data_IF_155283549226
#
_entry.id   IF_155283549226
#
_cell.length_a   1.000
_cell.length_b   1.000
_cell.length_c   1.000
_cell.angle_alpha   90.00
_cell.angle_beta   90.00
_cell.angle_gamma   90.00
#
_symmetry.space_group_name_H-M   'P 1'
#
loop_
_entity.id
_entity.type
_entity.pdbx_description
1 polymer ?
#
# COMPACT_ATOMS: atom_id res chain seq x y z
N UNK A 1 -8.90 -19.86 -3.38
CA UNK A 1 -7.86 -19.95 -4.23
C UNK A 1 -7.38 -18.54 -4.76
N UNK A 2 -6.13 -18.39 -4.79
CA UNK A 2 -5.21 -17.33 -5.05
C UNK A 2 -5.72 -17.39 -7.02
N UNK A 3 -6.58 -16.45 -7.24
CA UNK A 3 -6.50 -16.25 -8.78
C UNK A 3 -4.92 -16.19 -9.45
N UNK A 4 -4.88 -17.27 -10.11
CA UNK A 4 -3.62 -16.85 -11.04
C UNK A 4 -3.32 -16.65 -11.89
N UNK A 5 -4.14 -15.76 -12.44
CA UNK A 5 -4.47 -15.08 -13.58
C UNK A 5 -4.22 -13.63 -13.26
N UNK A 6 -3.94 -13.13 -11.74
CA UNK A 6 -3.64 -11.41 -11.52
C UNK A 6 -2.35 -12.10 -10.56
N UNK A 7 -0.89 -11.97 -10.88
CA UNK A 7 -0.04 -11.85 -10.25
C UNK A 7 0.46 -10.62 -9.88
N UNK A 8 1.56 -10.39 -8.44
CA UNK A 8 1.80 -9.32 -7.89
C UNK A 8 3.43 -9.67 -7.58
N UNK A 9 4.27 -8.61 -8.24
CA UNK A 9 5.80 -9.10 -8.73
C UNK A 9 5.80 -7.67 -7.70
N UNK A 10 7.11 -7.93 -7.46
CA UNK A 10 7.90 -6.46 -6.83
C UNK A 10 8.89 -6.26 -7.60
N UNK A 11 9.12 -4.60 -8.16
CA UNK A 11 9.69 -3.82 -8.79
C UNK A 11 11.29 -4.25 -8.27
N UNK A 12 12.13 -4.51 -9.17
CA UNK A 12 13.22 -4.58 -9.07
C UNK A 12 14.18 -2.85 -9.06
N UNK A 13 15.23 -2.94 -7.99
CA UNK A 13 15.39 -1.19 -7.73
C UNK A 13 16.30 -1.37 -9.33
N UNK A 14 17.09 -2.13 -10.03
CA UNK A 14 17.99 -2.05 -11.10
C UNK A 14 17.23 -1.40 -12.79
N UNK A 15 16.08 -1.03 -12.55
CA UNK A 15 15.34 -0.66 -13.70
C UNK A 15 15.84 -1.76 -14.87
N UNK A 16 15.49 -3.14 -14.66
CA UNK A 16 16.38 -4.32 -15.67
C UNK A 16 14.67 -4.41 -16.61
N UNK A 17 14.60 -4.04 -17.33
CA UNK A 17 13.26 -3.70 -17.99
C UNK A 17 13.22 -5.36 -18.49
N UNK A 18 12.15 -5.64 -17.73
CA UNK A 18 11.10 -6.93 -17.97
C UNK A 18 11.67 -7.95 -18.73
N UNK A 19 12.54 -8.49 -18.45
CA UNK A 19 13.32 -9.55 -18.81
C UNK A 19 12.97 -10.65 -18.46
N UNK A 20 11.93 -11.10 -19.04
CA UNK A 20 11.42 -12.48 -19.08
C UNK A 20 12.51 -13.75 -17.54
N UNK A 21 13.39 -14.13 -18.15
CA UNK A 21 14.52 -14.66 -16.93
C UNK A 21 13.91 -14.43 -15.54
N UNK A 22 13.85 -12.96 -14.89
CA UNK A 22 13.88 -12.67 -13.83
C UNK A 22 12.78 -12.57 -13.02
N UNK A 23 11.36 -12.76 -13.40
CA UNK A 23 10.42 -12.59 -12.95
C UNK A 23 10.06 -14.44 -13.33
N UNK A 24 10.23 -15.02 -14.33
CA UNK A 24 10.00 -16.16 -14.53
C UNK A 24 10.50 -17.28 -13.74
N UNK A 25 11.72 -17.15 -12.81
CA UNK A 25 12.51 -17.57 -11.70
C UNK A 25 12.10 -16.93 -10.29
N UNK A 26 11.50 -15.35 -10.55
CA UNK A 26 10.79 -15.93 -8.91
C UNK A 26 9.52 -16.60 -8.96
N UNK A 27 8.25 -16.53 -10.35
CA UNK A 27 7.07 -16.83 -9.77
C UNK A 27 7.13 -18.47 -9.91
N UNK A 28 7.96 -18.96 -11.13
CA UNK A 28 8.07 -20.72 -11.47
C UNK A 28 6.92 -20.60 -12.49
N UNK A 29 6.55 -19.73 -13.12
CA UNK A 29 6.05 -19.24 -13.82
C UNK A 29 6.13 -18.24 -15.16
N UNK A 30 5.99 -19.07 -16.51
CA UNK A 30 6.19 -18.66 -17.28
C UNK A 30 6.03 -17.05 -17.70
N UNK A 31 6.32 -16.13 -17.27
CA UNK A 31 5.99 -14.92 -18.05
C UNK A 31 5.13 -14.37 -19.20
N UNK A 32 5.62 -15.35 -20.08
CA UNK A 32 5.16 -15.39 -21.61
C UNK A 32 3.86 -14.94 -21.67
N UNK A 33 2.62 -15.73 -20.81
CA UNK A 33 1.53 -15.53 -20.77
C UNK A 33 1.12 -14.22 -20.07
N UNK A 34 1.57 -13.66 -19.72
CA UNK A 34 1.05 -12.67 -19.29
C UNK A 34 1.29 -10.83 -18.91
N UNK A 35 0.40 -10.27 -19.42
CA UNK A 35 0.68 -8.46 -19.71
C UNK A 35 1.42 -8.29 -18.51
N UNK A 36 2.41 -7.66 -18.32
CA UNK A 36 2.96 -7.35 -17.37
C UNK A 36 3.38 -5.49 -17.35
N UNK A 37 2.46 -5.59 -16.22
CA UNK A 37 2.30 -3.58 -15.75
C UNK A 37 2.83 -3.19 -14.47
N UNK A 38 3.91 -2.22 -14.64
CA UNK A 38 3.62 -1.28 -13.74
C UNK A 38 2.65 -0.27 -13.62
N UNK A 39 2.27 -0.80 -12.37
CA UNK A 39 1.28 0.36 -11.19
C UNK A 39 1.77 1.26 -10.70
N UNK A 40 3.33 1.12 -10.39
CA UNK A 40 3.39 2.72 -9.77
C UNK A 40 3.89 3.77 -10.91
N UNK A 41 4.35 5.17 -9.91
CA UNK A 41 4.61 6.25 -10.96
C UNK A 41 5.78 5.71 -11.87
N UNK A 42 6.43 4.81 -11.89
CA UNK A 42 7.35 4.41 -12.73
C UNK A 42 7.34 4.03 -14.33
N UNK A 43 5.96 3.79 -13.87
CA UNK A 43 5.27 3.65 -15.55
C UNK A 43 5.41 4.46 -16.58
N UNK A 44 5.97 5.94 -15.88
CA UNK A 44 6.02 7.28 -16.56
C UNK A 44 7.34 7.03 -17.27
N UNK A 45 8.34 5.85 -17.38
CA UNK A 45 9.36 5.52 -17.97
C UNK A 45 9.55 4.96 -19.02
N UNK A 46 8.12 3.97 -19.29
CA UNK A 46 8.08 3.56 -20.74
C UNK A 46 7.45 4.37 -21.39
N UNK A 47 8.04 5.37 -21.98
CA UNK A 47 7.38 6.19 -23.40
C UNK A 47 6.61 5.83 -24.00
N UNK A 48 6.19 4.76 -24.85
CA UNK A 48 5.49 3.78 -25.69
C UNK A 48 4.11 3.66 -25.16
N UNK A 49 4.27 3.04 -24.49
CA UNK A 49 3.23 2.61 -23.35
C UNK A 49 2.68 4.37 -22.62
N UNK A 50 3.65 5.07 -22.52
CA UNK A 50 2.38 6.45 -21.90
C UNK A 50 1.63 7.27 -23.02
N UNK A 51 2.67 6.63 -24.19
CA UNK A 51 1.96 7.76 -25.33
C UNK A 51 0.50 6.62 -25.71
N UNK A 52 0.13 5.66 -25.10
CA UNK A 52 -1.12 4.90 -26.02
C UNK A 52 -1.52 5.52 -24.26
N UNK A 53 -1.39 5.53 -23.29
CA UNK A 53 -1.74 5.56 -21.63
C UNK A 53 -1.65 6.75 -21.09
N UNK A 54 -1.63 7.92 -21.37
CA UNK A 54 -1.22 9.10 -20.67
C UNK A 54 -1.43 9.54 -19.53
N UNK A 55 -1.92 9.04 -19.16
CA UNK A 55 -2.93 9.40 -17.62
C UNK A 55 -2.22 8.70 -16.97
N UNK A 56 -1.97 7.19 -17.08
CA UNK A 56 -1.44 5.90 -16.59
C UNK A 56 -1.42 6.08 -15.05
N UNK A 57 -0.20 6.64 -15.10
CA UNK A 57 1.03 6.31 -13.59
C UNK A 57 0.25 7.75 -12.83
N UNK A 58 -0.81 8.94 -13.35
CA UNK A 58 -1.51 9.35 -12.76
C UNK A 58 -2.59 9.55 -12.02
N UNK A 59 -3.31 8.10 -12.52
CA UNK A 59 -4.56 7.77 -12.22
C UNK A 59 -4.76 6.91 -11.32
N UNK A 60 -3.38 6.23 -11.38
CA UNK A 60 -2.67 4.80 -10.47
C UNK A 60 -1.89 4.95 -9.38
N UNK A 61 -1.45 6.18 -9.15
CA UNK A 61 -0.43 6.16 -8.36
C UNK A 61 -0.97 7.10 -7.12
N UNK A 62 -0.72 6.42 -5.68
CA UNK A 62 -1.21 7.17 -4.78
C UNK A 62 -0.43 8.83 -4.55
N UNK A 63 0.37 9.21 -5.22
CA UNK A 63 0.97 10.06 -5.08
C UNK A 63 0.46 11.64 -5.81
N UNK A 64 -0.54 10.93 -6.47
CA UNK A 64 -1.37 11.87 -7.56
C UNK A 64 -2.92 11.95 -7.49
N UNK A 65 -3.37 10.70 -7.02
CA UNK A 65 -4.46 10.44 -6.77
C UNK A 65 -5.33 11.40 -5.43
N UNK A 66 -6.51 11.61 -5.76
CA UNK A 66 -6.95 12.51 -4.42
C UNK A 66 -8.16 13.39 -5.36
N UNK A 67 -9.00 14.48 -4.12
CA UNK A 67 -8.66 13.84 -2.66
C UNK A 67 -9.47 13.32 -2.12
N UNK A 68 -9.00 12.97 -0.60
CA UNK A 68 -9.55 12.15 0.57
C UNK A 68 -10.37 13.10 1.05
N UNK A 69 -11.80 12.92 1.54
CA UNK A 69 -12.08 13.56 2.73
C UNK A 69 -12.02 13.08 3.93
N UNK A 70 -11.07 13.04 5.19
CA UNK A 70 -11.15 12.43 6.45
C UNK A 70 -12.54 12.14 7.01
N UNK A 71 -12.92 11.52 7.72
CA UNK A 71 -14.06 11.26 8.92
C UNK A 71 -14.55 12.71 9.32
N UNK A 72 -13.35 12.91 10.04
CA UNK A 72 -13.47 14.93 10.93
C UNK A 72 -13.84 15.67 9.75
N UNK A 73 -13.95 15.47 8.74
CA UNK A 73 -14.59 16.14 7.35
C UNK A 73 -13.04 17.29 7.06
N UNK A 74 -11.79 16.74 7.09
CA UNK A 74 -10.57 17.62 6.50
C UNK A 74 -10.11 16.83 5.22
N UNK A 75 -9.87 17.73 4.33
CA UNK A 75 -9.72 17.52 2.75
C UNK A 75 -7.88 17.41 2.83
N UNK A 76 -7.56 16.38 2.00
CA UNK A 76 -6.14 15.81 1.71
C UNK A 76 -6.22 16.09 -0.15
N UNK A 77 -5.60 17.09 -0.45
CA UNK A 77 -5.42 17.04 -1.74
C UNK A 77 -4.89 15.82 -2.46
N UNK A 78 -4.35 14.65 -1.77
CA UNK A 78 -3.00 13.70 -2.33
C UNK A 78 -3.60 12.91 -1.51
N UNK A 79 -3.97 11.50 -1.70
CA UNK A 79 -3.92 10.15 -1.35
C UNK A 79 -2.67 9.82 0.04
N UNK A 80 -1.56 9.95 -1.03
CA UNK A 80 -0.26 9.83 -0.42
C UNK A 80 0.08 10.46 0.71
N UNK A 81 -0.21 12.09 0.62
CA UNK A 81 -0.19 12.58 2.03
C UNK A 81 -0.59 12.74 2.83
N UNK A 82 -2.33 11.95 2.80
CA UNK A 82 -3.78 11.78 3.48
C UNK A 82 -2.71 10.77 4.23
N UNK A 83 -2.46 9.37 3.56
CA UNK A 83 -2.08 8.54 4.45
C UNK A 83 -1.13 8.93 5.53
N UNK A 84 0.42 9.76 4.68
CA UNK A 84 1.46 9.50 5.30
C UNK A 84 1.51 11.01 6.52
N UNK A 85 0.26 11.93 6.78
CA UNK A 85 -0.05 12.76 7.77
C UNK A 85 -1.14 12.50 8.06
N UNK A 86 -1.75 10.77 8.03
CA UNK A 86 -2.36 10.34 9.34
C UNK A 86 -1.51 9.34 10.79
N UNK A 87 0.14 9.66 10.04
CA UNK A 87 0.61 9.02 11.24
C UNK A 87 1.28 10.15 12.36
N UNK A 88 1.08 9.28 13.37
CA UNK A 88 1.61 9.78 14.56
C UNK A 88 3.03 9.39 14.92
N UNK A 89 3.86 10.38 15.30
CA UNK A 89 5.18 10.38 15.62
C UNK A 89 5.33 10.22 17.32
N UNK A 90 6.23 10.06 18.26
CA UNK A 90 6.80 10.67 19.15
C UNK A 90 6.75 11.69 19.85
N UNK A 91 7.26 12.97 18.76
CA UNK A 91 6.87 14.69 18.87
C UNK A 91 5.39 14.76 18.68
N UNK A 92 4.47 13.87 18.12
CA UNK A 92 2.96 14.69 17.96
C UNK A 92 1.89 13.11 18.92
N UNK A 93 2.42 12.39 19.94
CA UNK A 93 2.13 11.69 20.45
C UNK A 93 2.18 12.21 22.49
N UNK A 94 0.78 12.48 22.90
CA UNK A 94 0.61 12.79 24.27
C UNK A 94 -0.44 11.39 24.46
N UNK A 95 0.46 10.51 25.35
CA UNK A 95 -0.29 9.20 25.73
C UNK A 95 -0.92 8.66 25.12
N UNK A 96 -0.69 8.52 23.92
CA UNK A 96 -1.50 7.06 22.91
C UNK A 96 -2.66 8.48 22.17
N UNK A 97 -2.52 9.60 22.20
CA UNK A 97 -3.36 10.77 21.57
C UNK A 97 -2.64 11.21 21.00
N UNK A 98 -3.15 12.28 19.17
CA UNK A 98 -2.15 13.16 19.14
C UNK A 98 -2.35 14.43 19.31
N UNK A 99 -1.32 15.11 19.43
CA UNK A 99 -1.15 16.90 20.24
C UNK A 99 -1.20 17.35 19.25
N UNK A 100 -1.97 18.97 19.80
CA UNK A 100 -2.11 20.02 19.18
C UNK A 100 -0.90 20.36 17.73
N UNK A 101 0.14 19.94 17.97
CA UNK A 101 1.42 20.17 17.13
C UNK A 101 1.35 19.12 15.77
N UNK A 102 0.76 17.87 16.48
CA UNK A 102 0.14 16.65 15.02
C UNK A 102 -0.95 17.57 14.40
N UNK A 103 -1.83 18.18 14.87
CA UNK A 103 -2.77 18.61 13.71
C UNK A 103 -1.96 20.03 13.52
N UNK A 104 -1.93 20.80 13.99
CA UNK A 104 -0.96 21.74 13.00
C UNK A 104 -0.35 21.80 11.52
N UNK A 105 0.37 20.29 11.79
CA UNK A 105 1.71 20.02 11.21
C UNK A 105 0.36 18.98 9.68
N UNK A 106 -0.25 18.23 10.63
CA UNK A 106 -0.72 17.43 9.39
C UNK A 106 -1.67 18.20 8.39
N UNK A 107 -2.50 19.60 8.68
CA UNK A 107 -3.06 20.12 8.37
C UNK A 107 -2.86 21.27 7.70
N UNK A 108 -1.06 21.72 7.76
CA UNK A 108 -0.06 22.53 7.01
C UNK A 108 -0.64 21.45 5.95
N UNK A 109 0.07 20.16 5.70
CA UNK A 109 0.28 19.41 4.79
C UNK A 109 -0.82 18.61 4.14
N UNK A 110 -2.13 18.91 4.56
CA UNK A 110 -3.09 18.36 3.45
C UNK A 110 -3.23 19.16 2.41
N UNK A 111 -3.08 20.29 2.67
CA UNK A 111 -3.70 21.34 1.43
C UNK A 111 -2.17 21.41 0.11
N UNK A 112 -0.88 20.45 0.50
CA UNK A 112 -0.23 20.27 -0.27
C UNK A 112 -0.41 19.64 -2.24
N UNK A 113 -0.39 20.22 -3.26
CA UNK A 113 -0.96 19.05 -4.59
C UNK A 113 0.41 18.30 -4.81
N UNK A 114 1.22 17.96 -4.11
CA UNK A 114 2.00 16.93 -4.44
C UNK A 114 3.36 16.54 -2.99
N UNK A 115 2.84 15.20 -3.18
CA UNK A 115 3.29 14.83 -1.91
C UNK A 115 4.97 14.53 -2.62
N UNK A 116 5.98 15.56 -1.94
CA UNK A 116 7.50 15.35 -1.62
C UNK A 116 8.30 14.47 -0.91
N UNK A 117 9.38 14.26 -0.79
CA UNK A 117 10.22 13.41 -0.20
C UNK A 117 10.35 14.30 1.04
N UNK A 118 10.44 15.59 0.95
CA UNK A 118 10.35 16.14 2.11
C UNK A 118 9.13 16.42 3.36
N UNK A 119 8.23 16.19 2.90
CA UNK A 119 6.87 15.34 3.52
C UNK A 119 6.94 14.79 3.45
N UNK A 120 7.65 13.69 2.87
CA UNK A 120 7.58 12.23 3.79
C UNK A 120 9.03 11.68 4.66
N UNK A 121 9.76 12.86 4.69
CA UNK A 121 10.81 12.36 5.96
C UNK A 121 10.74 13.78 7.22
N UNK A 122 10.06 14.45 7.07
CA UNK A 122 10.17 15.92 7.73
C UNK A 122 9.36 15.94 8.95
N UNK A 123 8.18 15.63 9.26
CA UNK A 123 7.34 15.41 9.97
C UNK A 123 8.29 15.54 11.65
N UNK A 124 8.95 14.59 11.75
CA UNK A 124 10.00 14.97 13.35
C UNK A 124 11.07 14.97 12.48
N UNK A 125 12.16 15.12 11.17
CA UNK A 125 13.54 14.34 11.49
C UNK A 125 14.20 15.32 12.08
N UNK A 126 13.87 16.62 12.13
CA UNK A 126 14.80 17.93 12.87
C UNK A 126 14.95 17.04 14.54
N UNK A 127 14.20 16.49 15.13
CA UNK A 127 13.99 15.51 16.35
C UNK A 127 14.03 14.16 16.08
N UNK A 128 14.97 13.77 14.68
CA UNK A 128 15.81 12.37 14.78
C UNK A 128 14.88 11.87 14.26
N UNK A 129 13.32 11.34 14.39
CA UNK A 129 12.71 10.36 13.66
C UNK A 129 12.46 10.13 12.22
N UNK A 130 12.16 8.31 12.00
CA UNK A 130 12.15 8.31 11.11
C UNK A 130 10.51 7.43 10.78
N UNK A 131 10.26 7.17 9.51
CA UNK A 131 9.35 6.53 9.60
C UNK A 131 9.06 5.42 10.10
N UNK A 132 10.25 4.67 10.66
CA UNK A 132 9.99 3.23 11.19
C UNK A 132 9.38 3.19 13.04
N UNK A 133 9.77 5.06 12.94
CA UNK A 133 9.23 5.47 14.88
C UNK A 133 8.27 5.93 14.76
N UNK A 134 6.87 5.72 13.74
CA UNK A 134 5.36 6.14 13.67
C UNK A 134 4.89 4.76 14.58
N UNK A 135 4.21 5.57 15.60
CA UNK A 135 3.30 4.93 16.82
C UNK A 135 2.15 3.91 16.40
N UNK A 136 0.87 4.59 15.41
CA UNK A 136 -0.01 4.74 15.12
C UNK A 136 -0.42 5.57 14.13
N UNK A 137 -1.29 5.06 13.42
CA UNK A 137 -2.35 6.09 12.77
C UNK A 137 -3.51 6.58 13.30
N UNK A 138 -3.53 7.71 13.63
CA UNK A 138 -4.83 8.64 14.29
C UNK A 138 -5.64 8.80 12.67
N UNK A 139 -7.13 7.91 13.53
CA UNK A 139 -8.41 7.77 12.80
C UNK A 139 -9.47 8.51 13.45
N UNK A 140 -9.99 9.38 13.13
CA UNK A 140 -11.52 9.66 13.40
C UNK A 140 -12.62 9.11 13.38
N UNK A 141 -12.90 8.51 14.63
CA UNK A 141 -14.35 7.51 14.77
C UNK A 141 -15.32 8.43 15.38
N UNK A 142 -16.40 8.17 14.01
CA UNK A 142 -17.36 9.07 13.71
C UNK A 142 -18.35 8.46 15.22
N UNK A 143 -18.61 7.37 15.34
CA UNK A 143 -19.36 6.56 16.32
C UNK A 143 -18.94 7.85 17.62
N UNK A 144 -17.45 7.35 18.05
CA UNK A 144 -16.95 7.76 19.47
C UNK A 144 -16.54 9.35 19.19
N UNK A 145 -17.14 10.12 18.43
CA UNK A 145 -16.08 11.38 17.96
C UNK A 145 -15.27 12.13 18.46
N UNK A 146 -14.08 10.86 18.33
CA UNK A 146 -12.82 10.83 18.73
C UNK A 146 -12.39 10.86 17.91
N UNK A 147 -10.59 10.84 18.18
CA UNK A 147 -9.28 10.16 17.34
C UNK A 147 -9.11 8.91 18.09
N UNK A 148 -9.00 7.82 17.48
CA UNK A 148 -8.42 6.43 17.57
C UNK A 148 -7.14 6.27 17.41
N UNK A 149 -5.86 5.07 18.09
CA UNK A 149 -5.25 5.23 17.56
C UNK A 149 -5.28 3.77 16.81
N UNK A 150 -4.77 3.71 15.77
CA UNK A 150 -4.87 2.44 14.65
C UNK A 150 -3.32 1.66 14.71
N UNK A 151 -2.90 0.45 14.74
CA UNK A 151 -1.71 0.20 14.32
C UNK A 151 -1.82 -0.44 12.71
N UNK A 152 -0.44 -0.60 12.55
CA UNK A 152 -0.38 -0.31 11.08
C UNK A 152 -1.28 -1.58 10.22
N UNK A 153 -1.57 -2.66 10.59
CA UNK A 153 -2.30 -3.45 10.52
C UNK A 153 -3.92 -3.09 10.38
N UNK A 154 -4.28 -2.52 11.41
CA UNK A 154 -5.60 -1.90 10.74
C UNK A 154 -5.63 -0.50 10.22
N UNK A 155 -4.74 0.39 10.66
CA UNK A 155 -5.14 1.22 9.52
C UNK A 155 -5.06 0.95 7.90
N UNK A 156 -4.32 -0.10 7.66
CA UNK A 156 -4.54 -0.19 6.42
C UNK A 156 -5.71 -0.68 5.90
N UNK A 157 -6.00 -1.89 6.88
CA UNK A 157 -7.89 -2.48 6.21
C UNK A 157 -8.73 -1.66 6.58
N UNK A 158 -8.64 0.01 7.54
CA UNK A 158 -9.46 0.64 7.55
C UNK A 158 -9.19 1.50 7.05
N UNK A 159 -8.53 1.71 6.58
CA UNK A 159 -7.86 3.84 6.06
C UNK A 159 -7.63 3.38 4.50
N UNK A 160 -6.36 2.74 4.50
CA UNK A 160 -5.33 2.59 3.00
C UNK A 160 -6.38 1.78 2.00
N UNK A 161 -6.53 0.65 2.15
CA UNK A 161 -7.52 0.03 1.22
C UNK A 161 -8.24 0.60 0.88
N UNK A 162 -9.76 0.74 1.58
CA UNK A 162 -10.69 1.27 1.41
C UNK A 162 -10.65 2.77 0.86
N UNK A 163 -9.89 3.50 1.24
CA UNK A 163 -10.05 5.26 0.67
C UNK A 163 -9.33 4.90 -0.61
N UNK A 164 -8.14 4.31 -0.68
CA UNK A 164 -7.57 4.19 -2.10
C UNK A 164 -8.26 3.64 -3.15
N UNK A 165 -9.35 2.07 -2.86
CA UNK A 165 -9.99 1.59 -3.67
C UNK A 165 -11.04 2.53 -4.16
N UNK A 166 -11.73 3.61 -3.34
CA UNK A 166 -12.97 4.49 -3.98
C UNK A 166 -12.21 5.44 -4.61
N UNK A 167 -10.83 5.84 -4.92
CA UNK A 167 -10.33 6.61 -5.77
C UNK A 167 -10.57 5.65 -6.88
N UNK A 168 -9.32 4.80 -6.89
CA UNK A 168 -8.84 4.56 -8.86
C UNK A 168 -9.81 3.79 -9.28
N UNK A 169 -11.11 2.95 -8.38
CA UNK A 169 -12.15 1.95 -9.47
C UNK A 169 -12.97 3.29 -10.40
N UNK A 170 -12.96 4.47 -10.08
CA UNK A 170 -13.68 5.53 -11.22
C UNK A 170 -12.72 5.69 -12.10
N UNK A 171 -11.57 5.48 -12.32
CA UNK A 171 -10.37 6.27 -13.42
C UNK A 171 -9.99 5.22 -14.27
N UNK A 172 -10.09 6.37 -15.36
CA UNK A 172 -10.06 5.09 -16.82
C UNK A 172 -9.10 4.00 -16.83
N UNK A 173 -8.01 4.67 -16.38
CA UNK A 173 -6.85 3.87 -16.40
C UNK A 173 -7.20 2.06 -15.28
N UNK A 174 -8.12 2.25 -14.17
CA UNK A 174 -8.56 1.03 -13.57
C UNK A 174 -9.11 0.20 -14.34
N UNK A 175 -10.21 1.20 -14.97
CA UNK A 175 -11.13 0.32 -16.38
C UNK A 175 -10.40 -0.05 -17.35
N UNK A 176 -9.35 0.62 -17.60
CA UNK A 176 -8.77 -0.32 -18.48
C UNK A 176 -7.73 -1.74 -18.05
N UNK A 177 -7.90 -2.01 -17.22
CA UNK A 177 -6.84 -2.82 -16.24
C UNK A 177 -8.02 -3.52 -16.02
N UNK A 178 -9.16 -3.48 -15.88
CA UNK A 178 -10.32 -4.44 -15.27
C UNK A 178 -10.30 -5.18 -16.91
N UNK A 179 -10.76 -4.22 -18.38
CA UNK A 179 -11.09 -4.60 -19.70
C UNK A 179 -10.51 -5.82 -19.98
N UNK A 180 -9.08 -5.28 -19.41
CA UNK A 180 -7.62 -6.60 -19.99
C UNK A 180 -8.40 -8.07 -19.57
N UNK A 181 -8.54 -7.72 -17.87
CA UNK A 181 -8.90 -9.44 -16.71
C UNK A 181 -10.53 -9.87 -17.91
N UNK A 182 -11.39 -8.91 -17.79
CA UNK A 182 -12.74 -9.25 -18.84
C UNK A 182 -12.55 -10.52 -19.94
N UNK A 183 -11.31 -9.30 -20.98
CA UNK A 183 -10.51 -9.83 -22.07
C UNK A 183 -9.77 -11.43 -22.18
N UNK A 184 -10.11 -11.81 -20.74
CA UNK A 184 -9.13 -13.23 -20.25
C UNK A 184 -7.64 -12.89 -20.66
N UNK A 185 -7.10 -11.35 -19.93
CA UNK A 185 -5.77 -11.63 -20.03
C UNK A 185 -5.48 -11.79 -18.69
N UNK A 186 -3.88 -12.53 -18.74
CA UNK A 186 -3.57 -12.75 -17.51
C UNK A 186 -2.33 -11.56 -17.12
N UNK A 187 -2.38 -11.08 -15.98
CA UNK A 187 -2.00 -9.56 -15.49
C UNK A 187 -0.68 -9.94 -14.68
N UNK A 188 0.28 -9.71 -14.77
CA UNK A 188 1.60 -9.51 -13.82
C UNK A 188 1.72 -8.30 -13.17
N UNK A 189 0.97 -7.49 -12.25
CA UNK A 189 1.51 -6.19 -11.51
C UNK A 189 2.67 -6.03 -11.04
N UNK A 190 2.90 -4.67 -10.90
CA UNK A 190 4.55 -4.72 -10.86
C UNK A 190 4.35 -3.42 -9.94
N UNK A 191 4.66 -3.64 -8.62
CA UNK A 191 4.85 -2.87 -7.35
C UNK A 191 6.13 -2.41 -6.22
N UNK A 192 6.58 -1.81 -6.10
CA UNK A 192 7.77 -1.82 -4.99
C UNK A 192 7.97 -2.24 -4.26
N UNK A 193 6.30 -2.34 -3.15
CA UNK A 193 5.71 -3.70 -2.34
C UNK A 193 5.23 -4.77 -2.26
N UNK A 194 5.37 -4.88 -4.12
CA UNK A 194 5.48 -6.48 -4.67
C UNK A 194 5.74 -8.03 -3.73
N UNK A 195 5.30 -9.39 -4.35
CA UNK A 195 5.55 -9.91 -3.54
C UNK A 195 6.88 -10.31 -4.22
N UNK A 196 7.97 -10.55 -3.36
CA UNK A 196 9.24 -10.64 -3.84
C UNK A 196 9.46 -12.34 -3.76
N UNK A 197 8.90 -13.39 -4.68
CA UNK A 197 8.64 -15.05 -4.92
C UNK A 197 9.87 -15.45 -4.69
N UNK A 198 11.43 -14.87 -5.16
CA UNK A 198 12.23 -15.32 -4.57
C UNK A 198 13.05 -14.88 -3.66
N UNK A 199 12.15 -15.01 -2.86
CA UNK A 199 13.17 -14.66 -1.50
C UNK A 199 13.36 -15.74 -0.29
N UNK A 200 13.72 -16.98 -0.98
CA UNK A 200 14.36 -17.99 -0.04
C UNK A 200 15.36 -17.05 1.12
N UNK A 201 15.80 -16.04 0.80
CA UNK A 201 17.00 -15.40 0.93
C UNK A 201 16.75 -13.95 2.21
N UNK A 202 15.64 -13.37 1.61
CA UNK A 202 15.39 -12.14 2.21
C UNK A 202 14.20 -12.15 3.71
N UNK A 203 13.24 -13.34 3.36
CA UNK A 203 12.57 -13.84 4.41
C UNK A 203 12.42 -14.17 5.73
N UNK A 204 14.14 -14.88 6.55
CA UNK A 204 14.73 -15.08 7.06
C UNK A 204 15.64 -13.51 7.60
N UNK A 205 15.72 -13.07 7.02
CA UNK A 205 16.49 -11.78 7.68
C UNK A 205 15.23 -10.88 7.96
N UNK A 206 14.12 -11.07 7.07
CA UNK A 206 12.94 -10.15 7.80
C UNK A 206 12.56 -10.53 9.00
N UNK A 207 12.17 -11.98 9.35
CA UNK A 207 11.98 -12.65 10.50
C UNK A 207 12.90 -12.14 11.43
N UNK A 208 14.27 -12.26 11.70
CA UNK A 208 15.27 -11.92 11.96
C UNK A 208 15.08 -10.81 12.92
N UNK A 209 14.67 -10.01 11.81
CA UNK A 209 14.31 -8.71 12.33
C UNK A 209 13.33 -8.74 12.75
N UNK A 210 11.95 -8.96 12.80
CA UNK A 210 11.02 -9.41 13.41
C UNK A 210 11.37 -10.09 15.08
N UNK A 211 12.10 -10.83 15.13
CA UNK A 211 12.49 -11.68 16.65
C UNK A 211 13.08 -10.36 17.16
N UNK A 212 13.93 -9.67 16.19
CA UNK A 212 14.82 -8.83 17.22
C UNK A 212 13.90 -7.68 17.56
N UNK A 213 12.91 -6.86 17.20
CA UNK A 213 12.05 -6.61 17.28
C UNK A 213 10.89 -6.50 18.28
N UNK A 214 10.63 -7.94 18.49
CA UNK A 214 10.06 -8.50 19.88
C UNK A 214 10.47 -8.26 20.91
N UNK A 215 12.18 -8.80 20.99
CA UNK A 215 13.25 -8.69 21.58
C UNK A 215 13.50 -7.22 22.48
N UNK A 216 13.60 -6.51 21.94
CA UNK A 216 13.59 -5.26 22.34
C UNK A 216 12.49 -4.45 22.67
N UNK A 217 11.35 -4.75 22.59
CA UNK A 217 10.00 -4.41 22.58
C UNK A 217 9.44 -4.97 24.15
N UNK A 218 10.28 -6.16 24.14
CA UNK A 218 9.95 -7.10 25.44
C UNK A 218 8.72 -8.14 25.24
N UNK A 219 8.34 -8.36 24.31
CA UNK A 219 7.56 -9.06 23.30
C UNK A 219 8.09 -10.46 22.67
N UNK A 220 7.05 -11.64 23.18
CA UNK A 220 7.71 -13.16 22.46
C UNK A 220 6.56 -12.37 20.70
N UNK A 221 7.61 -12.86 19.56
CA UNK A 221 7.20 -13.40 18.78
C UNK A 221 5.89 -14.31 18.55
N UNK A 222 4.92 -13.58 17.94
CA UNK A 222 3.83 -14.78 17.84
C UNK A 222 3.66 -15.42 16.52
N UNK A 223 4.28 -14.95 15.19
CA UNK A 223 4.88 -15.85 14.17
C UNK A 223 6.02 -16.47 14.47
N UNK A 224 5.53 -17.93 13.92
CA UNK A 224 6.81 -18.72 13.93
C UNK A 224 8.02 -18.48 12.89
N UNK A 225 8.73 -18.67 12.41
CA UNK A 225 9.46 -18.54 11.06
C UNK A 225 9.08 -19.00 9.79
N UNK A 226 8.24 -20.52 10.25
CA UNK A 226 7.75 -21.18 9.32
C UNK A 226 6.05 -20.53 8.79
N UNK A 227 5.49 -19.61 9.63
CA UNK A 227 3.96 -19.26 9.46
C UNK A 227 4.33 -18.41 8.99
N UNK A 228 5.75 -17.29 9.39
CA UNK A 228 6.32 -16.11 8.70
C UNK A 228 6.61 -16.33 6.98
N UNK A 229 7.44 -17.78 6.71
CA UNK A 229 7.37 -18.06 5.07
C UNK A 229 6.08 -18.74 4.39
N UNK A 230 5.20 -18.66 5.20
CA UNK A 230 3.92 -19.05 4.56
C UNK A 230 3.13 -18.06 4.34
N UNK A 231 3.39 -16.55 4.50
CA UNK A 231 2.43 -15.72 3.42
C UNK A 231 2.88 -15.93 2.56
N UNK A 232 1.92 -16.36 1.70
CA UNK A 232 1.43 -16.44 0.14
C UNK A 232 0.42 -15.93 -0.50
N UNK A 233 -0.69 -15.90 0.87
CA UNK A 233 -1.34 -15.31 0.22
C UNK A 233 -1.86 -13.42 0.10
N UNK A 234 -2.67 -12.88 -0.65
CA UNK A 234 -3.24 -11.29 -0.03
C UNK A 234 -3.49 -10.88 1.31
N UNK A 235 -4.17 -12.23 1.34
CA UNK A 235 -5.02 -12.28 3.24
C UNK A 235 -3.76 -11.88 4.04
N UNK A 236 -2.55 -13.07 3.65
CA UNK A 236 -1.49 -13.41 4.96
C UNK A 236 -0.60 -12.18 4.77
N UNK A 237 -0.63 -11.28 3.58
CA UNK A 237 0.49 -9.87 3.47
C UNK A 237 -0.59 -9.27 4.09
N UNK A 238 -1.81 -8.50 3.58
CA UNK A 238 -2.25 -7.71 4.17
C UNK A 238 -2.58 -7.32 6.02
N UNK A 239 -2.92 -8.74 6.53
CA UNK A 239 -2.53 -9.07 7.82
C UNK A 239 -1.61 -8.63 8.63
N UNK A 240 -0.08 -9.00 7.61
CA UNK A 240 1.24 -8.97 8.12
C UNK A 240 1.48 -8.09 8.46
N UNK A 241 1.87 -7.01 10.32
CA UNK A 241 2.45 -6.06 10.60
C UNK A 241 3.73 -6.16 9.99
N UNK A 242 4.68 -6.84 9.15
CA UNK A 242 5.93 -6.66 8.94
C UNK A 242 6.28 -6.84 7.35
N UNK A 243 4.53 -7.38 6.57
CA UNK A 243 4.93 -7.09 5.34
C UNK A 243 4.48 -5.91 4.79
N UNK A 244 5.15 -5.23 3.60
CA UNK A 244 4.73 -3.98 3.28
C UNK A 244 3.73 -4.41 2.25
N UNK A 245 2.34 -3.87 1.66
CA UNK A 245 1.56 -3.53 1.06
C UNK A 245 0.68 -2.64 0.36
N UNK A 246 1.27 -2.15 -0.42
CA UNK A 246 1.07 -1.07 -1.21
C UNK A 246 -0.25 -0.83 -2.07
N UNK A 247 -0.04 0.14 -3.02
CA UNK A 247 -1.34 0.29 -3.85
C UNK A 247 -2.02 -0.54 -4.91
N UNK A 248 -0.55 -1.46 -5.04
CA UNK A 248 -0.35 -2.55 -6.28
C UNK A 248 -1.15 -3.75 -5.91
N UNK A 249 -1.43 -3.84 -4.47
CA UNK A 249 -2.52 -5.46 -3.82
C UNK A 249 -3.82 -4.38 -3.49
N UNK A 250 -4.14 -3.06 -3.34
CA UNK A 250 -5.43 -2.88 -3.75
C UNK A 250 -5.97 -2.62 -4.82
N UNK A 251 -5.10 -2.73 -6.25
CA UNK A 251 -5.59 -3.05 -7.47
C UNK A 251 -5.91 -4.36 -7.79
N UNK A 252 -4.89 -5.35 -7.33
CA UNK A 252 -5.41 -6.59 -7.53
C UNK A 252 -6.34 -6.94 -7.30
N UNK A 253 -6.63 -6.34 -5.47
CA UNK A 253 -8.25 -6.90 -5.02
C UNK A 253 -9.27 -6.61 -5.77
N UNK A 254 -9.42 -5.55 -6.32
CA UNK A 254 -10.42 -5.01 -7.16
C UNK A 254 -10.62 -5.96 -8.05
N UNK A 255 -9.32 -5.97 -9.03
CA UNK A 255 -9.30 -6.70 -10.19
C UNK A 255 -10.12 -8.64 -9.85
N UNK A 256 -9.46 -8.86 -8.82
CA UNK A 256 -9.58 -10.17 -8.52
C UNK A 256 -11.12 -10.25 -7.79
N UNK A 257 -11.89 -9.27 -7.44
CA UNK A 257 -13.53 -8.95 -6.87
C UNK A 257 -13.57 -9.44 -5.62
N UNK A 258 -11.94 -9.63 -5.16
CA UNK A 258 -11.83 -9.81 -3.65
C UNK A 258 -11.94 -8.84 -2.87
N UNK A 259 -12.19 -7.14 -3.15
CA UNK A 259 -12.93 -6.00 -3.05
C UNK A 259 -13.76 -5.86 -3.59
N UNK A 260 -14.89 -4.93 -3.52
CA UNK A 260 -15.59 -3.76 -4.56
C UNK A 260 -16.00 -2.84 -3.80
N UNK A 261 -16.35 -1.57 -4.41
CA UNK A 261 -17.40 -0.58 -3.94
C UNK A 261 -18.03 -0.22 -4.65
N UNK A 262 -19.38 -0.22 -3.75
CA UNK A 262 -20.43 -0.18 -4.18
C UNK A 262 -21.28 1.23 -3.01
N UNK A 263 -21.76 1.98 -4.17
CA UNK A 263 -22.36 2.97 -3.20
C UNK A 263 -21.73 3.76 -2.15
N UNK A 264 -20.09 4.11 -2.25
CA UNK A 264 -19.05 4.81 -2.18
C UNK A 264 -18.36 4.21 -0.87
N UNK A 265 -18.37 2.33 -0.42
CA UNK A 265 -18.19 1.31 0.19
C UNK A 265 -17.83 0.27 0.06
N UNK A 266 -16.64 0.25 0.80
CA UNK A 266 -15.54 -1.48 0.61
C UNK A 266 -16.27 -2.73 0.55
N UNK A 267 -17.04 -3.48 -0.13
CA UNK A 267 -17.32 -4.68 0.58
C UNK A 267 -16.20 -5.36 0.37
N UNK A 268 -16.03 -6.20 1.60
CA UNK A 268 -15.04 -7.00 1.54
C UNK A 268 -15.56 -8.31 0.86
N UNK A 269 -15.53 -9.00 0.45
CA UNK A 269 -15.89 -10.30 -0.12
C UNK A 269 -14.73 -11.59 0.14
N UNK A 270 -13.61 -11.21 0.24
CA UNK A 270 -12.78 -12.57 0.63
C UNK A 270 -12.07 -12.62 1.77
N UNK A 271 -13.06 -11.57 2.81
CA UNK A 271 -12.33 -11.67 3.99
C UNK A 271 -10.77 -10.95 4.22
N UNK A 272 -10.24 -9.96 3.78
CA UNK A 272 -9.14 -9.72 3.19
C UNK A 272 -8.99 -8.57 4.25
N UNK A 273 -9.75 -7.55 4.49
CA UNK A 273 -9.89 -6.36 5.48
C UNK A 273 -10.68 -6.87 6.47
N UNK A 274 -11.38 -7.80 7.40
CA UNK A 274 -11.16 -8.77 8.42
C UNK A 274 -10.12 -9.02 9.12
#
# INVERSE_FOLDING_TARGET
MENRDILMLRHHPMNVFFTNPFYTAQTGTALSDYVVIDVTSRAERNKAFMAAHPVFARELSPFYIGPVVAPDGVKANVFEIFWQCGKVYPCHDDGGRPNAAYFEWRNKFYGEVKCTKDLMRHACKDLGYEHKDCRYFAWYDKEKGDYVPLSYVEARKKVYFPEYAKLIQNTGSFRWLKSLVEDGRKLALVDFDGYNYNEACGLKQKYDQYVNKCKKEKRVPVLTERDFRAVRSMKDVVNCPFMQAGHGFVIKALLQGDIEVVDGRVIDRAGILE
#
